data_IF_397203493918
#
_entry.id   IF_397203493918
#
_cell.length_a   1.000
_cell.length_b   1.000
_cell.length_c   1.000
_cell.angle_alpha   90.00
_cell.angle_beta   90.00
_cell.angle_gamma   90.00
#
_symmetry.space_group_name_H-M   'P 1'
#
loop_
_entity.id
_entity.type
_entity.pdbx_description
1 polymer ?
#
# COMPACT_ATOMS: atom_id res chain seq x y z
N UNK A 1 -2.54 -2.02 2.60
CA UNK A 1 -1.24 -3.02 2.87
C UNK A 1 -1.45 -4.14 3.91
N UNK A 2 -1.33 -5.24 3.92
CA UNK A 2 -1.57 -6.16 4.69
C UNK A 2 -2.85 -6.81 5.11
N UNK A 3 -3.45 -7.04 3.65
CA UNK A 3 -5.01 -7.24 3.40
C UNK A 3 -4.59 -9.04 3.31
N UNK A 4 -3.43 -9.29 2.48
CA UNK A 4 -3.30 -10.48 1.90
C UNK A 4 -1.86 -10.52 2.35
N UNK A 5 -1.19 -12.26 2.40
CA UNK A 5 -0.48 -12.23 2.70
C UNK A 5 1.11 -12.51 1.56
N UNK A 6 1.88 -11.60 1.78
CA UNK A 6 2.29 -11.82 0.45
C UNK A 6 3.41 -12.88 0.33
N UNK A 7 4.16 -13.51 1.26
CA UNK A 7 4.82 -14.14 1.21
C UNK A 7 3.87 -16.06 0.58
N UNK A 8 3.01 -15.61 0.13
CA UNK A 8 2.43 -16.89 -0.40
C UNK A 8 2.70 -16.92 -1.73
N UNK A 9 2.29 -15.58 -2.82
CA UNK A 9 2.85 -15.95 -3.75
C UNK A 9 3.88 -14.67 -4.44
N UNK A 10 4.72 -13.64 -3.68
CA UNK A 10 5.90 -12.97 -3.99
C UNK A 10 6.99 -13.63 -3.74
N UNK A 11 8.07 -13.98 -4.66
CA UNK A 11 9.23 -14.78 -4.71
C UNK A 11 9.96 -13.67 -3.19
N UNK A 12 10.21 -14.74 -2.52
CA UNK A 12 11.38 -14.16 -1.08
C UNK A 12 12.87 -14.19 -2.00
N UNK A 13 13.33 -12.52 -1.48
CA UNK A 13 14.37 -12.09 -1.75
C UNK A 13 15.19 -11.61 -0.57
N UNK A 14 16.46 -11.42 -0.82
CA UNK A 14 17.32 -11.07 0.44
C UNK A 14 17.20 -9.26 0.85
N UNK A 15 17.20 -9.11 2.01
CA UNK A 15 17.33 -7.34 2.28
C UNK A 15 18.56 -6.51 1.92
N UNK A 16 19.31 -7.91 1.56
CA UNK A 16 20.33 -6.83 0.46
C UNK A 16 20.10 -6.94 -0.93
N UNK A 17 19.04 -7.62 -1.54
CA UNK A 17 19.24 -7.25 -2.55
C UNK A 17 17.71 -6.60 -2.76
N UNK A 18 16.74 -6.28 -1.86
CA UNK A 18 16.01 -5.30 -1.65
C UNK A 18 16.80 -3.84 -1.48
N UNK A 19 17.78 -4.16 -1.16
CA UNK A 19 18.43 -2.86 -0.71
C UNK A 19 19.47 -2.53 -2.05
N UNK A 20 19.26 -3.08 -2.64
CA UNK A 20 20.29 -2.21 -3.89
C UNK A 20 18.78 -2.09 -4.85
N UNK A 21 18.03 -2.38 -4.54
CA UNK A 21 16.68 -2.40 -5.61
C UNK A 21 16.12 -0.49 -4.84
N UNK A 22 16.09 -0.47 -3.65
CA UNK A 22 15.94 0.68 -3.47
C UNK A 22 17.37 2.19 -4.13
N UNK A 23 18.57 1.41 -3.37
CA UNK A 23 19.15 2.39 -4.06
C UNK A 23 18.76 3.01 -5.44
N UNK A 24 17.82 2.30 -6.37
CA UNK A 24 18.03 2.76 -7.54
C UNK A 24 16.50 3.83 -7.76
N UNK A 25 15.72 4.27 -6.70
CA UNK A 25 14.75 4.26 -6.63
C UNK A 25 15.00 6.33 -6.91
N UNK A 26 14.03 6.56 -7.96
CA UNK A 26 13.93 7.86 -8.76
C UNK A 26 12.82 8.83 -9.01
N UNK A 27 12.48 9.76 -8.72
CA UNK A 27 11.18 10.65 -8.44
C UNK A 27 10.55 10.19 -9.40
N UNK A 28 10.99 9.72 -10.45
CA UNK A 28 10.35 9.67 -11.99
C UNK A 28 9.83 7.74 -11.58
N UNK A 29 10.77 7.16 -10.86
CA UNK A 29 10.34 5.82 -10.81
C UNK A 29 9.22 5.51 -9.42
N UNK A 30 9.53 6.62 -8.62
CA UNK A 30 8.36 7.09 -7.08
C UNK A 30 6.91 7.64 -8.13
N UNK A 31 7.34 8.53 -9.31
CA UNK A 31 5.81 8.95 -9.34
C UNK A 31 5.13 7.82 -10.62
N UNK A 32 6.03 7.30 -11.16
CA UNK A 32 4.71 5.83 -11.97
C UNK A 32 4.82 5.43 -11.09
N UNK A 33 5.36 5.04 -9.80
CA UNK A 33 4.44 3.89 -9.02
C UNK A 33 2.99 4.44 -8.22
N UNK A 34 2.76 5.71 -7.86
CA UNK A 34 2.18 6.76 -7.46
C UNK A 34 0.81 6.33 -8.59
N UNK A 35 1.21 6.60 -9.80
CA UNK A 35 0.19 6.63 -11.09
C UNK A 35 -0.65 5.43 -11.31
N UNK A 36 0.38 4.42 -10.88
CA UNK A 36 0.29 3.20 -11.43
C UNK A 36 -0.47 2.27 -10.27
N UNK A 37 0.06 2.75 -8.75
CA UNK A 37 -0.59 1.24 -7.74
C UNK A 37 -1.47 2.83 -6.70
N UNK A 38 -1.34 3.82 -6.90
CA UNK A 38 -2.04 5.16 -5.58
C UNK A 38 -3.33 5.43 -6.07
N UNK A 39 -2.78 6.68 -7.21
CA UNK A 39 -4.11 7.46 -7.69
C UNK A 39 -4.83 6.86 -8.93
N UNK A 40 -6.20 6.79 -8.84
CA UNK A 40 -6.92 6.74 -10.19
C UNK A 40 -6.57 7.48 -11.45
N UNK A 41 -6.72 8.94 -11.01
CA UNK A 41 -6.36 9.81 -11.88
C UNK A 41 -5.42 10.39 -11.43
N UNK A 42 -4.20 10.68 -11.99
CA UNK A 42 -2.71 11.91 -11.83
C UNK A 42 -3.41 13.49 -11.59
N UNK A 43 -3.60 13.65 -10.43
CA UNK A 43 -3.44 15.37 -10.65
C UNK A 43 -2.03 16.12 -10.24
N UNK A 44 -2.32 17.20 -10.56
CA UNK A 44 -0.92 18.29 -10.35
C UNK A 44 -0.39 18.14 -8.86
N UNK A 45 -1.14 18.60 -7.62
CA UNK A 45 -1.35 18.37 -6.80
C UNK A 45 -0.40 16.63 -5.81
N UNK A 46 -0.66 15.95 -6.35
CA UNK A 46 0.23 14.39 -5.88
C UNK A 46 1.80 15.10 -6.36
N UNK A 47 2.30 15.97 -6.91
CA UNK A 47 3.62 16.40 -7.39
C UNK A 47 4.41 16.38 -6.06
N UNK A 48 3.85 16.80 -4.92
CA UNK A 48 4.33 16.87 -3.63
C UNK A 48 4.64 16.00 -2.84
N UNK A 49 4.09 14.91 -2.96
CA UNK A 49 3.59 13.36 -2.04
C UNK A 49 5.52 12.87 -3.18
N UNK A 50 5.43 13.04 -4.36
CA UNK A 50 6.61 12.62 -5.25
C UNK A 50 8.02 13.24 -4.73
N UNK A 51 7.58 14.71 -4.90
CA UNK A 51 9.16 15.52 -4.18
C UNK A 51 9.27 15.12 -2.74
N UNK A 52 8.52 15.08 -1.76
CA UNK A 52 8.69 14.20 -0.38
C UNK A 52 9.31 13.05 -0.74
N UNK A 53 9.23 12.09 -1.39
CA UNK A 53 9.23 10.44 -0.85
C UNK A 53 10.18 10.49 -2.37
N UNK A 54 10.31 11.71 -3.61
CA UNK A 54 12.13 11.29 -4.08
C UNK A 54 13.05 12.39 -3.42
N UNK A 55 12.42 13.13 -2.90
CA UNK A 55 13.74 14.13 -2.01
C UNK A 55 14.85 13.72 -1.21
N UNK A 56 14.54 12.34 -0.75
CA UNK A 56 15.72 11.23 -0.17
C UNK A 56 16.91 11.01 -0.97
N UNK A 57 16.48 10.95 -2.66
CA UNK A 57 17.72 10.27 -3.36
C UNK A 57 18.53 11.49 -3.59
N UNK A 58 18.37 12.88 -3.23
CA UNK A 58 19.63 13.85 -3.31
C UNK A 58 20.09 14.03 -2.38
N UNK A 59 19.67 12.88 -1.35
CA UNK A 59 20.67 13.38 0.21
C UNK A 59 21.75 12.45 0.30
N UNK A 60 23.23 13.11 0.70
CA UNK A 60 24.10 12.10 1.46
C UNK A 60 23.61 10.89 2.55
N UNK A 61 22.38 10.91 2.56
CA UNK A 61 21.78 9.88 3.93
C UNK A 61 20.97 8.71 2.99
N UNK A 62 21.21 8.68 1.78
CA UNK A 62 20.31 8.59 0.82
C UNK A 62 20.54 6.75 0.90
N UNK A 63 21.62 6.07 0.86
CA UNK A 63 22.12 5.10 1.26
C UNK A 63 21.92 4.24 2.66
N UNK A 64 21.75 5.10 3.80
CA UNK A 64 21.27 4.97 5.43
C UNK A 64 19.75 4.61 5.11
N UNK A 65 18.84 5.23 4.37
CA UNK A 65 17.54 5.48 4.19
C UNK A 65 17.07 3.89 3.37
N UNK A 66 17.69 4.00 2.13
CA UNK A 66 17.84 2.39 1.43
C UNK A 66 17.51 1.41 2.19
N UNK A 67 18.87 1.30 2.72
CA UNK A 67 19.09 0.04 3.82
C UNK A 67 17.87 0.05 4.92
N UNK A 68 17.07 1.27 5.23
CA UNK A 68 15.95 1.23 6.38
C UNK A 68 14.66 0.35 5.71
N UNK A 69 14.52 1.33 4.71
CA UNK A 69 13.38 0.69 3.37
C UNK A 69 13.42 -1.00 3.42
N UNK A 70 14.67 -1.55 3.30
CA UNK A 70 14.48 -3.14 2.62
C UNK A 70 14.71 -3.12 3.62
N UNK A 71 15.15 -2.85 4.83
CA UNK A 71 14.81 -3.82 6.22
C UNK A 71 12.91 -3.62 6.24
N UNK A 72 12.15 -2.99 6.71
CA UNK A 72 11.09 -2.45 6.61
C UNK A 72 10.39 -3.51 5.45
N UNK A 73 10.60 -3.47 4.32
CA UNK A 73 9.94 -4.49 3.08
C UNK A 73 10.23 -5.88 3.56
N UNK A 74 11.15 -6.12 4.13
CA UNK A 74 11.65 -7.25 4.65
C UNK A 74 10.55 -8.11 5.84
N UNK A 75 10.46 -6.74 6.87
CA UNK A 75 9.82 -6.91 7.72
C UNK A 75 7.91 -7.16 7.46
N UNK A 76 8.13 -6.58 6.26
CA UNK A 76 6.15 -6.21 6.04
C UNK A 76 5.84 -7.87 5.47
N UNK A 77 7.00 -7.92 4.42
CA UNK A 77 7.28 -9.50 4.33
C UNK A 77 6.82 -10.81 4.74
N UNK A 78 7.62 -10.38 6.09
CA UNK A 78 8.06 -12.02 6.74
C UNK A 78 7.13 -11.88 7.79
N UNK A 79 6.32 -11.14 8.50
CA UNK A 79 5.61 -10.49 9.77
C UNK A 79 3.91 -10.28 8.52
N UNK A 80 2.99 -11.13 8.51
CA UNK A 80 1.98 -10.76 8.06
C UNK A 80 0.89 -10.84 9.29
N UNK A 81 -0.07 -9.54 9.22
CA UNK A 81 -1.06 -9.75 10.37
C UNK A 81 -2.31 -10.25 9.67
N UNK A 82 -2.52 -10.64 8.35
CA UNK A 82 -3.57 -11.22 7.91
C UNK A 82 -4.06 -12.32 8.37
N UNK A 83 -4.03 -13.20 8.76
CA UNK A 83 -3.95 -14.40 9.67
C UNK A 83 -5.03 -13.94 10.98
N UNK A 84 -4.50 -12.78 11.94
CA UNK A 84 -4.80 -12.47 13.12
C UNK A 84 -6.27 -11.57 13.38
N UNK A 85 -6.60 -11.02 12.26
CA UNK A 85 -7.97 -9.86 12.57
C UNK A 85 -8.92 -10.08 12.89
N UNK A 86 -9.54 -11.54 13.18
CA UNK A 86 -10.59 -12.18 14.61
C UNK A 86 -9.72 -12.07 15.39
N UNK A 87 -8.75 -11.56 15.76
CA UNK A 87 -7.97 -11.23 17.07
C UNK A 87 -8.30 -10.05 18.09
N UNK A 88 -8.47 -8.89 16.32
CA UNK A 88 -9.30 -7.56 17.30
C UNK A 88 -10.02 -7.35 18.20
N UNK A 89 -10.48 -6.81 19.11
CA UNK A 89 -11.47 -6.31 20.07
C UNK A 89 -11.90 -5.37 20.62
N UNK A 90 -11.74 -4.41 20.05
CA UNK A 90 -11.60 -2.87 19.77
C UNK A 90 -12.93 -2.90 18.25
N UNK A 91 -14.10 -2.22 18.35
CA UNK A 91 -14.83 -1.74 17.14
C UNK A 91 -13.46 -1.02 16.13
N UNK A 92 -14.11 -1.11 14.69
CA UNK A 92 -12.70 -1.41 13.76
C UNK A 92 -14.04 -0.93 12.36
N UNK A 93 -13.04 -0.07 11.93
CA UNK A 93 -13.52 0.72 10.78
C UNK A 93 -12.54 0.53 9.60
N UNK A 94 -12.96 -0.11 8.10
CA UNK A 94 -11.79 -0.12 7.07
C UNK A 94 -12.59 0.61 6.56
N UNK A 95 -11.44 1.73 5.85
CA UNK A 95 -11.53 2.63 4.63
C UNK A 95 -11.04 2.15 3.32
N UNK A 96 -11.67 1.68 2.43
CA UNK A 96 -10.88 1.18 1.18
C UNK A 96 -11.39 1.85 0.23
N UNK A 97 -10.63 2.35 -0.88
CA UNK A 97 -10.37 2.43 -2.08
C UNK A 97 -10.53 1.37 -2.93
N UNK A 98 -11.49 1.03 -3.73
CA UNK A 98 -11.38 -0.26 -4.38
C UNK A 98 -10.58 -0.17 -5.59
N UNK A 99 -10.07 0.84 -6.28
CA UNK A 99 -9.02 1.11 -7.47
C UNK A 99 -8.05 0.67 -6.55
N UNK A 100 -7.59 0.27 -5.69
CA UNK A 100 -6.41 -0.08 -4.72
C UNK A 100 -5.87 -1.08 -5.23
N UNK A 101 -4.87 -1.21 -5.74
CA UNK A 101 -3.80 -2.19 -6.40
C UNK A 101 -2.55 -2.27 -5.96
N UNK A 102 -2.68 -2.30 -4.72
CA UNK A 102 -1.01 -2.03 -4.15
C UNK A 102 -0.52 -3.51 -3.80
N UNK A 103 0.17 -4.24 -4.07
CA UNK A 103 1.04 -5.45 -3.59
C UNK A 103 2.56 -4.67 -3.12
N UNK A 104 2.82 -5.61 -2.13
CA UNK A 104 4.58 -5.20 -1.60
C UNK A 104 4.99 -6.38 -2.94
N UNK A 105 6.22 -6.07 -3.18
CA UNK A 105 7.40 -6.70 -4.35
C UNK A 105 6.31 -7.27 -5.51
N UNK A 106 5.52 -6.21 -6.06
CA UNK A 106 5.13 -6.37 -7.32
C UNK A 106 5.55 -6.47 -8.33
N UNK A 107 6.95 -6.10 -8.19
CA UNK A 107 7.60 -5.84 -9.75
C UNK A 107 8.66 -7.25 -9.92
N UNK A 108 8.29 -7.83 -8.70
CA UNK A 108 8.81 -9.86 -8.95
C UNK A 108 7.83 -10.51 -9.40
N UNK A 109 6.84 -10.01 -9.65
CA UNK A 109 5.47 -10.51 -10.08
C UNK A 109 5.30 -10.78 -11.85
N UNK A 110 4.39 -11.70 -12.49
CA UNK A 110 4.29 -11.25 -13.86
C UNK A 110 2.83 -10.52 -13.92
N UNK A 111 2.67 -10.24 -15.24
CA UNK A 111 1.17 -9.83 -15.61
C UNK A 111 0.18 -10.24 -14.53
N UNK A 112 0.22 -11.60 -14.96
CA UNK A 112 -1.22 -12.61 -15.06
C UNK A 112 -1.09 -12.74 -13.19
N UNK A 113 0.13 -12.70 -12.80
CA UNK A 113 0.12 -12.48 -10.76
C UNK A 113 -0.19 -11.22 -10.09
N UNK A 114 -0.18 -10.39 -11.03
CA UNK A 114 -0.75 -9.05 -10.93
C UNK A 114 -1.79 -8.60 -11.09
N UNK A 115 -2.29 -9.10 -11.95
CA UNK A 115 -4.19 -9.46 -12.47
C UNK A 115 -4.83 -10.29 -10.75
N UNK A 116 -4.51 -11.14 -10.63
CA UNK A 116 -5.39 -11.75 -9.56
C UNK A 116 -4.96 -11.55 -7.79
N UNK A 117 -3.41 -10.73 -7.88
CA UNK A 117 -3.52 -10.35 -6.47
C UNK A 117 -3.87 -8.68 -6.36
N UNK A 118 -3.49 -8.30 -5.27
CA UNK A 118 -3.79 -6.83 -4.78
C UNK A 118 -5.46 -6.17 -4.52
N UNK A 119 -6.08 -7.23 -5.08
CA UNK A 119 -7.65 -7.00 -5.76
C UNK A 119 -8.44 -6.14 -3.99
N UNK A 120 -8.46 -4.93 -3.80
CA UNK A 120 -8.74 -4.56 -2.61
C UNK A 120 -10.52 -4.33 -2.93
N UNK A 121 -11.07 -4.33 -3.55
CA UNK A 121 -12.35 -4.63 -3.96
C UNK A 121 -12.92 -5.99 -3.40
N UNK A 122 -11.98 -6.79 -2.96
CA UNK A 122 -12.36 -8.04 -2.59
C UNK A 122 -12.08 -7.74 -1.19
N UNK A 123 -10.52 -8.02 -0.80
CA UNK A 123 -9.65 -7.82 0.04
C UNK A 123 -10.33 -7.05 0.99
N UNK A 124 -10.94 -6.09 0.78
CA UNK A 124 -11.74 -5.25 2.09
C UNK A 124 -12.54 -5.50 2.55
N UNK A 125 -13.55 -6.53 1.81
CA UNK A 125 -14.67 -6.99 1.86
C UNK A 125 -14.48 -8.62 2.85
N UNK A 126 -13.73 -9.16 2.19
CA UNK A 126 -13.31 -10.20 3.26
C UNK A 126 -12.36 -10.36 4.68
N UNK A 127 -11.37 -8.75 4.45
CA UNK A 127 -11.03 -8.49 5.44
C UNK A 127 -11.58 -8.01 6.69
N UNK A 128 -13.23 -7.24 6.46
CA UNK A 128 -13.86 -6.91 7.25
C UNK A 128 -14.78 -8.90 7.78
N UNK A 129 -15.03 -9.32 7.02
CA UNK A 129 -15.85 -10.61 7.37
C UNK A 129 -14.58 -11.29 8.64
N UNK A 130 -13.51 -10.85 8.77
CA UNK A 130 -12.79 -11.99 9.70
C UNK A 130 -13.03 -10.85 10.89
N UNK A 131 -13.29 -9.80 10.65
CA UNK A 131 -12.94 -8.64 12.32
C UNK A 131 -14.15 -8.80 12.37
N UNK A 132 -14.47 -9.28 13.88
CA UNK A 132 -16.08 -9.20 14.84
C UNK A 132 -16.40 -8.21 14.86
N UNK A 133 -17.81 -7.70 14.36
CA UNK A 133 -18.15 -6.77 14.26
C UNK A 133 -17.90 -5.45 13.31
N UNK A 134 -16.99 -5.27 12.36
CA UNK A 134 -16.24 -5.09 11.96
C UNK A 134 -17.39 -3.55 10.78
N UNK A 135 -17.00 -2.46 10.86
CA UNK A 135 -17.76 -1.74 9.44
C UNK A 135 -16.70 -1.50 8.25
N UNK A 136 -17.26 -1.66 7.36
CA UNK A 136 -16.36 -1.24 5.66
C UNK A 136 -16.88 -0.02 5.09
N UNK A 137 -15.92 0.92 4.79
CA UNK A 137 -16.27 2.12 3.61
C UNK A 137 -15.74 1.81 2.43
N UNK A 138 -16.75 1.49 1.28
CA UNK A 138 -15.62 1.31 -0.05
C UNK A 138 -15.90 2.35 -0.46
N UNK A 139 -15.04 3.35 -1.42
CA UNK A 139 -14.80 4.68 -2.10
C UNK A 139 -14.67 3.87 -3.36
N UNK A 140 -15.50 4.11 -3.97
CA UNK A 140 -15.12 3.41 -5.68
C UNK A 140 -14.66 4.75 -6.69
N UNK A 141 -14.18 4.34 -7.89
CA UNK A 141 -12.35 5.16 -8.21
C UNK A 141 -11.91 6.07 -7.30
N UNK A 142 -11.51 5.34 -6.62
CA UNK A 142 -10.97 5.63 -5.30
C UNK A 142 -9.46 4.48 -5.12
N UNK A 143 -8.12 4.90 -4.83
CA UNK A 143 -7.50 3.65 -5.39
C UNK A 143 -6.36 3.51 -3.45
N UNK A 144 -5.73 4.35 -2.99
CA UNK A 144 -4.51 3.63 -1.84
C UNK A 144 -4.98 4.63 -0.81
N UNK A 145 -5.21 6.00 -1.63
CA UNK A 145 -4.92 6.76 -0.18
C UNK A 145 -6.17 7.35 -0.18
N UNK A 146 -7.46 7.06 0.42
CA UNK A 146 -8.69 8.09 -0.30
C UNK A 146 -8.81 9.86 0.50
N UNK A 147 -7.94 9.64 1.45
CA UNK A 147 -7.86 10.79 2.41
C UNK A 147 -7.14 11.95 1.63
N UNK A 148 -6.09 11.57 0.46
CA UNK A 148 -5.58 12.32 -0.10
C UNK A 148 -6.78 12.58 -1.59
N UNK A 149 -7.17 11.68 -2.30
CA UNK A 149 -7.79 11.38 -3.63
C UNK A 149 -9.15 12.00 -3.41
N UNK A 150 -10.12 11.74 -2.43
CA UNK A 150 -11.50 12.40 -1.89
C UNK A 150 -11.27 12.38 -1.02
N UNK A 151 -10.87 13.09 -0.71
CA UNK A 151 -10.86 14.19 0.94
C UNK A 151 -11.77 14.43 1.67
N UNK A 152 -13.11 15.30 0.65
CA UNK A 152 -14.35 15.11 1.14
C UNK A 152 -14.79 14.37 1.84
N UNK A 153 -14.98 12.97 0.53
CA UNK A 153 -15.87 11.73 0.80
C UNK A 153 -15.38 11.33 2.23
N UNK A 154 -14.08 10.93 2.20
CA UNK A 154 -13.21 10.55 2.80
C UNK A 154 -13.39 10.96 4.72
N UNK A 155 -13.40 12.05 4.55
CA UNK A 155 -13.87 13.08 5.99
C UNK A 155 -14.85 13.07 6.82
N UNK A 156 -16.18 13.42 5.55
CA UNK A 156 -17.68 12.55 6.11
C UNK A 156 -17.82 11.52 6.38
N UNK A 157 -17.24 10.33 5.87
CA UNK A 157 -17.12 9.10 6.39
C UNK A 157 -16.65 8.51 7.62
N UNK A 158 -15.19 9.28 7.41
CA UNK A 158 -14.65 9.05 8.87
C UNK A 158 -15.29 9.95 10.16
N UNK A 159 -15.59 10.64 9.69
CA UNK A 159 -16.33 11.68 11.43
C UNK A 159 -18.10 10.47 11.73
N UNK A 160 -18.37 10.34 10.46
CA UNK A 160 -19.93 9.32 10.76
C UNK A 160 -19.67 8.14 11.46
N UNK A 161 -18.22 7.60 11.66
CA UNK A 161 -17.86 6.52 11.61
C UNK A 161 -16.91 6.26 13.05
N UNK A 162 -17.06 7.75 13.66
CA UNK A 162 -16.68 7.85 14.73
C UNK A 162 -17.26 7.52 16.05
#
# INVERSE_FOLDING_TARGET
IGLEDYKTFVPAITTEDQYKTELKATSESIKKYYQTSYFTVWKPEYEELVRIAGGITNSGDFPRFAKVAAMTYTMIYEQPVAYEFYNLKVPTVLFIGKEDKTIIGKSLLTPDQQAIHGQYKLLGKQTAAKIPGAKIVEFEACGHIPHIEVPTEFTVALLGSL
#
